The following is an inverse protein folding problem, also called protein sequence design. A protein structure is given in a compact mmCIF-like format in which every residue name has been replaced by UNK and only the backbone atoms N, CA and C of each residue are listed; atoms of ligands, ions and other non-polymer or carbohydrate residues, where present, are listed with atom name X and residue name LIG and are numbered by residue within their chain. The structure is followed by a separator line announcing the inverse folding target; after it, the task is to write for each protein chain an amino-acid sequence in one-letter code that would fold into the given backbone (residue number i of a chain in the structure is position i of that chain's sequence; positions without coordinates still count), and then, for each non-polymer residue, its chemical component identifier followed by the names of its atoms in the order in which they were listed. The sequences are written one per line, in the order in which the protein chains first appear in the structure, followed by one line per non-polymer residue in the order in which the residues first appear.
data_IF_012453177614
#
_entry.id   IF_012453177614
#
_cell.length_a   1.000
_cell.length_b   1.000
_cell.length_c   1.000
_cell.angle_alpha   90.00
_cell.angle_beta   90.00
_cell.angle_gamma   90.00
#
_symmetry.space_group_name_H-M   'P 1'
#
loop_
_entity.id
_entity.type
_entity.pdbx_description
1 polymer ?
#
# COMPACT_ATOMS: atom_id res chain seq x y z
N UNK A 1 -2.93 3.09 13.22
CA UNK A 1 -3.02 3.49 12.29
C UNK A 1 -3.00 5.11 12.68
N UNK A 2 -4.59 5.37 12.38
CA UNK A 2 -5.41 6.35 12.70
C UNK A 2 -5.14 6.74 14.12
N UNK A 3 -5.58 6.13 15.17
CA UNK A 3 -5.59 5.43 16.44
C UNK A 3 -4.08 6.38 16.90
N UNK A 4 -2.92 6.47 15.80
CA UNK A 4 -1.47 6.48 16.43
C UNK A 4 -1.38 7.96 16.06
N UNK A 5 -1.94 8.24 14.99
CA UNK A 5 -1.73 9.59 14.30
C UNK A 5 -2.53 10.80 15.00
N UNK A 6 -4.04 10.33 16.07
CA UNK A 6 -4.89 11.34 16.24
C UNK A 6 -4.46 11.17 18.18
N UNK A 7 -3.44 10.34 18.58
CA UNK A 7 -2.98 10.21 19.28
C UNK A 7 -4.12 10.26 20.55
N UNK A 8 -4.08 11.09 21.69
CA UNK A 8 -5.54 11.04 23.20
C UNK A 8 -6.84 12.28 22.58
N UNK A 9 -7.06 12.59 21.40
CA UNK A 9 -7.92 13.58 21.02
C UNK A 9 -8.57 12.94 19.50
N UNK A 10 -9.52 12.19 19.96
CA UNK A 10 -10.28 11.62 19.26
C UNK A 10 -11.46 12.41 17.99
N UNK A 11 -11.36 13.28 18.66
CA UNK A 11 -12.76 14.22 17.90
C UNK A 11 -13.01 14.48 16.85
N UNK A 12 -11.85 14.62 16.08
CA UNK A 12 -11.80 15.21 14.58
C UNK A 12 -10.64 14.57 13.74
N UNK A 13 -11.00 13.15 14.59
CA UNK A 13 -10.18 12.37 13.51
C UNK A 13 -10.01 11.71 11.77
N UNK A 14 -11.33 12.60 11.60
CA UNK A 14 -12.30 12.35 10.16
C UNK A 14 -10.96 13.96 9.73
N UNK A 15 -11.09 15.03 9.94
CA UNK A 15 -9.74 16.14 9.74
C UNK A 15 -8.83 15.57 9.18
N UNK A 16 -8.45 14.60 9.80
CA UNK A 16 -6.79 13.85 9.58
C UNK A 16 -7.18 12.74 8.48
N UNK A 17 -7.80 12.62 7.94
CA UNK A 17 -8.05 11.55 6.83
C UNK A 17 -7.26 11.57 5.89
N UNK A 18 -7.26 12.73 4.79
CA UNK A 18 -6.95 13.73 3.58
C UNK A 18 -5.60 13.05 4.09
N UNK A 19 -4.90 13.75 5.11
CA UNK A 19 -3.17 13.61 4.90
C UNK A 19 -2.64 12.40 5.65
N UNK A 20 -3.32 11.26 6.02
CA UNK A 20 -3.31 10.31 6.33
C UNK A 20 -3.40 9.43 5.41
N UNK A 21 -4.31 9.55 4.03
CA UNK A 21 -4.45 8.87 3.10
C UNK A 21 -2.90 9.22 2.19
N UNK A 22 -3.05 10.30 1.90
CA UNK A 22 -1.55 10.71 1.08
C UNK A 22 -0.71 10.17 1.96
N UNK A 23 -0.21 9.78 3.01
CA UNK A 23 1.11 9.67 3.62
C UNK A 23 1.19 7.86 3.47
N UNK A 24 -0.01 7.14 3.04
CA UNK A 24 -0.34 6.09 3.10
C UNK A 24 0.10 5.63 1.50
N UNK A 25 -0.61 6.41 0.55
CA UNK A 25 -0.42 6.11 -0.71
C UNK A 25 0.80 6.45 -1.01
N UNK A 26 1.71 7.50 -1.17
CA UNK A 26 3.21 7.58 -1.07
C UNK A 26 4.37 6.84 -0.45
N UNK A 27 3.98 5.90 0.71
CA UNK A 27 4.62 5.77 1.45
C UNK A 27 4.94 4.29 0.50
N UNK A 28 6.54 3.75 0.66
CA UNK A 28 6.52 2.36 0.22
C UNK A 28 6.24 1.41 1.28
N UNK A 29 5.53 0.17 0.26
CA UNK A 29 4.70 -0.37 1.03
C UNK A 29 5.76 -2.07 1.25
N UNK A 30 6.18 -2.61 2.19
CA UNK A 30 7.19 -3.43 2.09
C UNK A 30 6.69 -4.55 1.68
N UNK A 31 5.36 -5.19 1.93
CA UNK A 31 5.30 -6.29 1.37
C UNK A 31 4.86 -6.25 -0.43
N UNK A 32 4.70 -5.06 -1.38
CA UNK A 32 4.89 -4.86 -2.44
C UNK A 32 5.65 -4.41 -3.00
N UNK A 33 6.78 -3.65 -2.11
CA UNK A 33 8.14 -3.12 -2.65
C UNK A 33 7.86 -1.58 -3.23
N UNK A 34 6.50 -1.25 -3.28
CA UNK A 34 6.24 -0.01 -4.05
C UNK A 34 5.09 0.67 -3.66
N UNK A 35 5.05 2.44 -3.85
CA UNK A 35 4.08 2.52 -3.54
C UNK A 35 2.34 2.14 -4.09
N UNK A 36 1.42 2.27 -3.31
CA UNK A 36 -0.05 2.54 -3.37
C UNK A 36 -0.56 3.42 -4.78
N UNK A 37 0.14 4.81 -4.61
CA UNK A 37 0.12 5.35 -5.84
C UNK A 37 0.16 5.03 -7.07
N UNK A 38 1.43 4.48 -6.98
CA UNK A 38 2.03 4.43 -8.30
C UNK A 38 1.36 2.64 -8.69
N UNK A 39 1.07 2.16 -8.38
CA UNK A 39 0.71 0.87 -8.13
C UNK A 39 -0.79 0.83 -8.94
N UNK A 40 -1.45 1.95 -8.64
CA UNK A 40 -3.05 2.06 -8.65
C UNK A 40 -3.01 3.30 -10.03
N UNK A 41 -2.40 4.20 -10.15
CA UNK A 41 -2.34 5.44 -11.19
C UNK A 41 -1.43 5.08 -11.99
N UNK A 42 -0.11 4.35 -12.13
CA UNK A 42 0.96 4.42 -12.96
C UNK A 42 1.35 5.55 -12.73
N UNK A 43 1.75 6.37 -11.32
CA UNK A 43 2.54 7.69 -11.36
C UNK A 43 2.11 7.88 -10.11
N UNK A 44 3.54 8.59 -9.19
CA UNK A 44 3.04 9.38 -7.75
C UNK A 44 2.63 9.94 -7.86
N UNK A 45 1.79 10.39 -6.69
CA UNK A 45 0.79 11.65 -6.20
C UNK A 45 1.97 13.12 -5.78
N UNK A 46 1.46 14.21 -6.67
CA UNK A 46 1.69 15.22 -6.77
C UNK A 46 1.57 15.88 -5.51
N UNK A 47 2.74 15.96 -4.45
CA UNK A 47 2.93 16.73 -3.70
C UNK A 47 3.07 18.16 -3.20
N UNK A 48 2.11 18.64 -2.32
CA UNK A 48 1.71 19.80 -1.92
C UNK A 48 2.72 21.09 -2.37
N UNK A 49 4.01 20.58 -2.06
CA UNK A 49 5.26 21.67 -2.69
C UNK A 49 5.96 21.01 -3.76
N UNK A 50 5.50 20.53 -4.52
CA UNK A 50 6.22 19.71 -5.31
C UNK A 50 6.58 20.84 -6.50
N UNK A 51 8.05 21.64 -6.42
CA UNK A 51 8.50 22.04 -7.82
C UNK A 51 8.25 21.57 -8.80
N UNK A 52 7.81 22.29 -10.34
CA UNK A 52 6.83 22.05 -11.55
C UNK A 52 8.24 21.12 -12.26
N UNK A 53 8.55 20.05 -11.35
CA UNK A 53 9.36 18.93 -12.42
C UNK A 53 8.56 18.78 -13.81
N UNK A 54 8.77 19.21 -14.82
CA UNK A 54 8.12 19.27 -16.00
C UNK A 54 8.07 17.14 -16.00
N UNK A 55 6.77 16.97 -16.24
CA UNK A 55 5.97 15.58 -16.28
C UNK A 55 6.40 15.67 -17.90
N UNK A 56 7.55 15.03 -18.18
CA UNK A 56 7.77 14.57 -19.73
C UNK A 56 6.53 13.89 -19.87
N UNK A 57 5.80 14.01 -21.08
CA UNK A 57 4.97 13.42 -21.55
C UNK A 57 5.15 12.01 -21.82
N UNK A 58 5.38 10.80 -20.59
CA UNK A 58 5.75 9.64 -21.51
C UNK A 58 4.23 9.25 -22.28
N UNK A 59 4.54 8.49 -22.75
CA UNK A 59 3.85 7.46 -23.38
C UNK A 59 2.73 6.45 -23.09
N UNK A 60 1.12 6.92 -23.37
CA UNK A 60 0.43 5.63 -22.44
C UNK A 60 1.00 4.66 -22.09
N UNK A 61 1.41 3.71 -23.68
CA UNK A 61 1.76 2.12 -23.83
C UNK A 61 3.67 2.05 -23.00
N UNK A 62 4.14 3.01 -22.50
CA UNK A 62 5.01 3.16 -22.10
C UNK A 62 5.24 2.66 -20.55
N UNK A 63 4.18 3.89 -19.81
CA UNK A 63 3.64 3.29 -18.58
C UNK A 63 2.91 2.47 -18.23
N UNK A 64 2.10 1.74 -19.12
CA UNK A 64 1.40 0.34 -18.84
C UNK A 64 2.36 -0.46 -19.01
N UNK A 65 3.66 -0.83 -20.21
CA UNK A 65 4.29 -1.64 -19.83
C UNK A 65 5.54 -1.68 -18.42
N UNK A 66 5.41 -0.23 -17.92
CA UNK A 66 6.30 0.18 -16.46
C UNK A 66 5.39 -0.66 -15.46
N UNK A 67 4.32 -0.74 -14.90
CA UNK A 67 3.14 -0.55 -14.54
C UNK A 67 2.61 -2.37 -14.50
N UNK A 68 2.91 -2.90 -15.54
CA UNK A 68 2.50 -4.34 -15.86
C UNK A 68 4.43 -5.11 -15.26
N UNK A 69 5.40 -4.80 -15.68
CA UNK A 69 6.32 -5.27 -14.62
C UNK A 69 6.47 -4.96 -13.66
N UNK A 70 5.81 -3.89 -13.28
CA UNK A 70 5.63 -3.35 -11.22
C UNK A 70 4.75 -4.75 -10.69
N UNK A 71 3.93 -4.86 -11.51
CA UNK A 71 3.13 -5.80 -10.74
C UNK A 71 3.03 -7.69 -10.84
N UNK A 72 4.34 -7.65 -12.07
CA UNK A 72 4.93 -9.30 -11.84
C UNK A 72 5.58 -9.32 -10.50
N UNK A 73 6.36 -8.46 -10.21
CA UNK A 73 7.27 -8.05 -9.29
C UNK A 73 6.99 -8.03 -8.03
N UNK A 74 5.53 -7.56 -7.71
CA UNK A 74 4.85 -7.36 -6.85
C UNK A 74 4.35 -8.79 -6.57
N UNK A 75 3.50 -9.49 -7.26
CA UNK A 75 3.31 -10.59 -6.63
C UNK A 75 4.27 -11.66 -6.39
N UNK A 76 5.76 -11.53 -6.33
CA UNK A 76 6.41 -12.20 -6.38
C UNK A 76 6.86 -11.66 -4.67
N UNK A 77 6.81 -10.73 -4.95
CA UNK A 77 7.01 -9.83 -3.19
C UNK A 77 5.96 -10.56 -2.09
N UNK A 78 4.55 -10.22 -2.65
CA UNK A 78 3.83 -10.47 -1.90
C UNK A 78 3.49 -12.08 -1.48
N UNK A 79 4.19 -13.03 -2.20
CA UNK A 79 4.31 -14.64 -2.33
C UNK A 79 5.05 -14.50 -0.82
N UNK A 80 6.45 -14.29 -1.18
CA UNK A 80 7.34 -13.80 0.13
C UNK A 80 6.84 -13.05 1.60
N UNK A 81 6.49 -12.39 1.13
CA UNK A 81 5.84 -11.87 2.51
C UNK A 81 4.95 -12.72 3.02
N UNK A 82 3.89 -12.67 2.15
CA UNK A 82 2.84 -13.86 2.78
C UNK A 82 3.42 -15.39 3.78
N UNK A 83 4.49 -15.73 2.97
CA UNK A 83 4.97 -17.03 3.93
C UNK A 83 6.28 -16.19 4.87
N UNK A 84 6.81 -15.67 4.84
CA UNK A 84 7.06 -14.95 6.12
C UNK A 84 6.15 -14.39 7.37
N UNK A 85 5.20 -14.01 6.75
CA UNK A 85 4.05 -13.53 7.59
C UNK A 85 3.08 -14.73 8.51
N UNK A 86 2.96 -16.41 7.84
CA UNK A 86 2.54 -17.33 7.71
C UNK A 86 3.29 -17.84 8.67
N UNK A 87 4.47 -17.84 9.02
CA UNK A 87 5.02 -18.63 9.80
C UNK A 87 5.17 -17.90 11.54
N UNK A 88 5.28 -16.40 11.43
CA UNK A 88 4.39 -15.96 12.42
C UNK A 88 2.81 -16.37 12.90
N UNK A 89 1.89 -16.15 12.41
CA UNK A 89 0.40 -16.35 12.35
C UNK A 89 0.12 -17.60 13.27
N UNK A 90 0.99 -18.71 12.35
CA UNK A 90 0.65 -20.39 12.69
C UNK A 90 1.11 -20.33 14.04
N UNK A 91 1.99 -19.93 14.85
CA UNK A 91 3.32 -20.17 15.39
C UNK A 91 1.83 -20.64 16.92
N UNK A 92 1.10 -19.96 17.14
CA UNK A 92 0.04 -20.31 17.93
C UNK A 92 -1.12 -20.73 17.76
N UNK A 93 -1.32 -21.23 16.27
CA UNK A 93 -2.77 -21.24 16.02
C UNK A 93 -3.39 -22.88 16.54
N UNK A 94 -4.44 -22.72 17.32
CA UNK A 94 -5.25 -23.95 17.58
C UNK A 94 -6.17 -24.51 16.17
N UNK A 95 -5.53 -25.85 16.63
CA UNK A 95 -6.28 -26.66 15.19
C UNK A 95 -7.51 -26.75 14.97
N UNK A 96 -7.81 -25.90 15.29
CA UNK A 96 -9.62 -25.41 15.27
C UNK A 96 -10.03 -25.42 13.80
N UNK A 97 -11.06 -26.04 13.70
CA UNK A 97 -11.66 -26.76 12.35
C UNK A 97 -13.02 -25.74 12.44
N UNK A 98 -13.68 -24.57 11.81
CA UNK A 98 -14.83 -24.94 11.74
C UNK A 98 -15.67 -25.89 10.92
N UNK A 99 -17.02 -26.32 11.66
CA UNK A 99 -18.21 -27.20 10.40
C UNK A 99 -18.61 -26.19 9.92
N UNK A 100 -19.15 -26.63 8.44
CA UNK A 100 -20.08 -25.57 7.96
C UNK A 100 -21.09 -25.62 8.29
N UNK A 101 -22.02 -24.41 9.40
CA UNK A 101 -23.42 -24.74 9.93
C UNK A 101 -24.02 -25.14 10.62
N UNK A 102 -22.79 -24.99 12.06
CA UNK A 102 -22.60 -24.55 13.46
C UNK A 102 -22.89 -22.90 14.26
#
# INVERSE_FOLDING_TARGET
MISQYVEGDHKNWDEHLPALQFAHNTAVNDATGYTPAYLNHGRELATPHADEKTTTATEPSEIRRQVEKAYELTRIHLARAFQRQEKYYNLRRRPWRPQIGE
#
